data_IF_031044278891
#
_entry.id   IF_031044278891
#
_cell.length_a   1.000
_cell.length_b   1.000
_cell.length_c   1.000
_cell.angle_alpha   90.00
_cell.angle_beta   90.00
_cell.angle_gamma   90.00
#
_symmetry.space_group_name_H-M   'P 1'
#
loop_
_entity.id
_entity.type
_entity.pdbx_description
1 polymer ?
#
# COMPACT_ATOMS: atom_id res chain seq x y z
N UNK A 1 0.95 -3.78 -13.79
CA UNK A 1 1.50 -4.43 -12.12
C UNK A 1 2.59 -6.14 -12.36
N UNK A 2 3.47 -6.16 -12.51
CA UNK A 2 4.73 -7.46 -12.44
C UNK A 2 4.57 -8.00 -11.03
N UNK A 3 5.07 -8.59 -10.87
CA UNK A 3 4.90 -9.90 -9.63
C UNK A 3 6.22 -9.10 -8.69
N UNK A 4 6.80 -8.10 -9.46
CA UNK A 4 7.97 -7.12 -8.79
C UNK A 4 7.42 -6.21 -8.38
N UNK A 5 6.26 -5.87 -8.91
CA UNK A 5 5.80 -4.22 -8.15
C UNK A 5 4.98 -5.05 -7.52
N UNK A 6 4.22 -6.09 -7.50
CA UNK A 6 3.33 -6.27 -6.39
C UNK A 6 4.16 -6.98 -5.19
N UNK A 7 5.16 -7.49 -5.10
CA UNK A 7 5.92 -7.26 -3.66
C UNK A 7 6.16 -5.89 -3.30
N UNK A 8 6.48 -5.37 -4.08
CA UNK A 8 7.00 -4.06 -3.85
C UNK A 8 6.16 -2.93 -2.89
N UNK A 9 4.77 -2.80 -3.97
CA UNK A 9 3.42 -2.32 -3.21
C UNK A 9 3.30 -2.61 -2.04
N UNK A 10 2.98 -4.66 -1.46
CA UNK A 10 2.59 -5.29 -0.23
C UNK A 10 3.87 -5.20 1.12
N UNK A 11 5.21 -4.61 0.21
CA UNK A 11 5.95 -4.27 1.21
C UNK A 11 5.46 -2.90 1.95
N UNK A 12 4.98 -1.85 1.24
CA UNK A 12 4.84 -0.25 1.66
C UNK A 12 3.68 -0.46 1.89
N UNK A 13 2.94 -0.97 1.44
CA UNK A 13 1.89 -1.28 2.66
C UNK A 13 1.92 -1.76 3.78
N UNK A 14 2.56 -2.28 4.09
CA UNK A 14 3.15 -3.34 5.31
C UNK A 14 3.80 -2.50 6.43
N UNK A 15 4.13 -1.26 6.28
CA UNK A 15 4.42 -0.43 7.06
C UNK A 15 3.63 0.91 7.54
N UNK A 16 2.64 0.61 6.96
CA UNK A 16 1.16 1.53 7.07
C UNK A 16 -0.06 0.67 7.52
N UNK A 17 0.22 -0.77 7.38
CA UNK A 17 -1.02 -1.03 7.78
C UNK A 17 -1.79 -1.22 9.16
N UNK A 18 -1.70 -0.60 10.11
CA UNK A 18 -2.26 0.17 11.36
C UNK A 18 -2.80 0.99 11.17
N UNK A 19 -2.86 1.89 9.98
CA UNK A 19 -3.60 2.73 9.43
C UNK A 19 -5.03 2.74 8.65
N UNK A 20 -4.77 1.14 7.87
CA UNK A 20 -5.78 0.88 7.21
C UNK A 20 -7.42 0.67 8.14
N UNK A 21 -8.65 0.64 7.36
CA UNK A 21 -9.51 0.24 7.93
C UNK A 21 -9.62 -1.34 7.97
N UNK A 22 -10.32 -1.66 8.80
CA UNK A 22 -11.17 -2.96 9.02
C UNK A 22 -11.08 -4.31 7.65
N UNK A 23 -11.83 -3.55 6.66
CA UNK A 23 -12.09 -4.29 5.77
C UNK A 23 -11.22 -4.44 4.86
N UNK A 24 -10.18 -3.21 4.42
CA UNK A 24 -9.07 -3.03 3.77
C UNK A 24 -8.12 -4.01 4.28
N UNK A 25 -7.75 -3.63 5.85
CA UNK A 25 -6.51 -4.93 6.44
C UNK A 25 -7.00 -6.29 6.58
N UNK A 26 -8.20 -6.77 5.98
CA UNK A 26 -8.24 -8.03 5.98
C UNK A 26 -7.99 -8.80 4.58
N UNK A 27 -8.81 -7.84 3.53
CA UNK A 27 -8.08 -7.82 2.23
C UNK A 27 -6.30 -7.89 2.00
N UNK A 28 -5.80 -6.99 2.88
CA UNK A 28 -4.63 -7.02 2.71
C UNK A 28 -3.55 -8.46 2.79
N UNK A 29 -4.11 -8.33 4.07
CA UNK A 29 -3.85 -10.11 4.73
C UNK A 29 -3.88 -11.32 3.13
N UNK A 30 -4.79 -11.34 3.07
CA UNK A 30 -5.12 -12.08 1.82
C UNK A 30 -4.08 -11.87 0.58
N UNK A 31 -3.96 -10.72 0.25
CA UNK A 31 -2.68 -10.60 -0.68
C UNK A 31 -1.69 -10.57 -0.26
N UNK A 32 -1.09 -10.20 1.29
CA UNK A 32 0.69 -10.57 1.79
C UNK A 32 0.44 -12.26 1.39
N UNK A 33 -0.28 -13.03 2.01
CA UNK A 33 -0.17 -14.20 2.19
C UNK A 33 0.19 -15.15 0.60
N UNK A 34 -1.11 -14.26 -0.57
CA UNK A 34 -0.30 -14.70 -1.75
C UNK A 34 1.27 -14.55 -2.06
N UNK A 35 1.32 -13.64 -1.84
CA UNK A 35 2.81 -12.82 -2.64
C UNK A 35 4.06 -13.82 -1.53
N UNK A 36 3.25 -14.00 -0.31
CA UNK A 36 4.25 -15.02 0.96
C UNK A 36 4.32 -16.63 -0.15
N UNK A 37 3.51 -16.78 -0.81
CA UNK A 37 3.45 -18.29 -1.54
C UNK A 37 3.51 -18.22 -3.52
N UNK A 38 4.51 -16.86 -3.16
CA UNK A 38 4.94 -16.51 -4.70
C UNK A 38 3.88 -16.89 -5.73
N UNK A 39 2.53 -16.73 -4.92
CA UNK A 39 0.90 -16.54 -6.01
C UNK A 39 1.02 -14.77 -6.84
N UNK A 40 0.99 -14.95 -7.96
CA UNK A 40 0.35 -13.83 -8.72
C UNK A 40 -1.25 -13.41 -8.06
N UNK A 41 -1.45 -12.14 -7.87
CA UNK A 41 -2.83 -11.95 -7.60
C UNK A 41 -3.22 -11.90 -9.28
N UNK A 42 -4.80 -11.85 -9.15
CA UNK A 42 -5.48 -11.85 -9.96
C UNK A 42 -5.80 -10.38 -10.44
N UNK A 43 -6.31 -9.92 -11.63
CA UNK A 43 -6.74 -8.84 -12.32
C UNK A 43 -7.29 -7.46 -11.66
N UNK A 44 -8.21 -7.86 -11.23
CA UNK A 44 -8.69 -7.43 -9.99
C UNK A 44 -8.19 -7.12 -8.56
N UNK A 45 -7.61 -8.14 -8.00
CA UNK A 45 -7.01 -7.97 -7.22
C UNK A 45 -5.79 -6.92 -7.24
N UNK A 46 -5.26 -7.02 -8.36
CA UNK A 46 -4.02 -6.22 -8.85
C UNK A 46 -4.44 -4.96 -8.66
N UNK A 47 -5.90 -4.44 -9.44
CA UNK A 47 -6.18 -3.17 -9.61
C UNK A 47 -6.25 -2.70 -7.96
N UNK A 48 -7.13 -3.53 -6.99
CA UNK A 48 -7.53 -2.97 -5.12
C UNK A 48 -6.46 -2.93 -4.54
N UNK A 49 -5.04 -3.86 -5.17
CA UNK A 49 -3.64 -3.45 -4.55
C UNK A 49 -3.46 -2.65 -4.64
N UNK A 50 -3.00 -1.97 -5.98
CA UNK A 50 -3.14 -0.39 -6.54
C UNK A 50 -4.23 0.46 -5.87
N UNK A 51 -4.65 0.70 -5.54
CA UNK A 51 -5.79 1.41 -5.12
C UNK A 51 -5.59 1.65 -4.11
N UNK A 52 -5.22 0.46 -2.72
CA UNK A 52 -4.92 0.55 -1.26
C UNK A 52 -3.48 1.33 -1.37
N UNK A 53 -2.52 1.23 -2.18
CA UNK A 53 -1.48 1.51 -2.20
C UNK A 53 -1.17 3.32 -2.37
N UNK A 54 -2.21 3.76 -3.39
CA UNK A 54 -2.36 5.07 -3.66
C UNK A 54 -2.97 5.97 -2.36
N UNK A 55 -4.09 5.20 -1.41
CA UNK A 55 -5.09 5.51 -0.29
C UNK A 55 -3.66 5.79 0.42
N UNK A 56 -3.15 4.73 1.16
CA UNK A 56 -2.42 4.59 2.30
C UNK A 56 -0.80 5.18 1.47
N UNK A 57 -0.48 4.93 1.44
CA UNK A 57 1.14 5.37 1.16
C UNK A 57 1.54 6.40 0.66
N UNK A 58 0.64 6.57 -1.10
CA UNK A 58 1.06 7.69 -1.65
C UNK A 58 0.22 8.71 -1.12
N UNK A 59 -1.04 9.15 -0.42
CA UNK A 59 -1.87 10.20 -0.20
C UNK A 59 -0.84 10.65 0.94
N UNK A 60 -1.14 9.17 2.06
CA UNK A 60 0.08 9.74 3.25
C UNK A 60 1.64 10.26 3.07
N UNK A 61 2.57 11.03 1.87
CA UNK A 61 3.67 10.79 1.88
C UNK A 61 3.10 12.19 1.13
N UNK A 62 1.96 12.52 0.52
CA UNK A 62 1.33 14.08 -0.07
C UNK A 62 1.42 14.74 1.25
N UNK A 63 0.57 14.41 2.09
CA UNK A 63 0.45 15.36 3.44
C UNK A 63 1.57 15.47 4.06
N UNK A 64 2.46 14.01 4.18
CA UNK A 64 3.79 14.95 5.05
C UNK A 64 4.66 15.74 4.01
N UNK A 65 4.95 15.63 2.59
CA UNK A 65 5.42 16.56 1.44
C UNK A 65 4.78 18.25 2.01
N UNK A 66 3.69 18.56 1.89
CA UNK A 66 3.01 19.71 2.06
C UNK A 66 2.85 20.14 2.97
N UNK A 67 3.42 19.49 4.34
CA UNK A 67 3.82 19.94 5.62
C UNK A 67 3.62 21.52 6.20
N UNK A 68 3.04 22.51 6.04
CA UNK A 68 3.33 24.12 7.02
C UNK A 68 4.35 23.95 7.22
N UNK A 69 4.79 23.21 8.57
CA UNK A 69 6.11 22.79 9.66
C UNK A 69 7.60 23.02 8.99
N UNK A 70 7.58 22.42 7.75
CA UNK A 70 8.50 21.80 6.75
C UNK A 70 9.44 23.24 6.27
N UNK A 71 8.13 23.87 5.89
CA UNK A 71 8.85 25.35 4.79
C UNK A 71 8.78 26.49 5.70
N UNK A 72 9.42 26.46 7.61
CA UNK A 72 9.40 27.13 8.28
C UNK A 72 10.74 27.17 9.04
N UNK A 73 11.47 25.53 9.40
CA UNK A 73 12.57 25.19 9.35
C UNK A 73 13.57 24.52 8.29
N UNK A 74 13.17 24.56 7.03
CA UNK A 74 14.38 24.22 5.96
C UNK A 74 14.65 25.39 5.31
#
# INVERSE_FOLDING_TARGET
MTNVEQQKLIKELRDVEQNMSKDDYEEFVMYRKRNYDDEDLDVQSKKRLQYMYEEYVVNARKVQKENPLDKLFG
#
